data_IF_403263339261
#
_entry.id   IF_403263339261
#
_cell.length_a   1.000
_cell.length_b   1.000
_cell.length_c   1.000
_cell.angle_alpha   90.00
_cell.angle_beta   90.00
_cell.angle_gamma   90.00
#
_symmetry.space_group_name_H-M   'P 1'
#
loop_
_entity.id
_entity.type
_entity.pdbx_description
1 polymer ?
#
# COMPACT_ATOMS: atom_id res chain seq x y z
N UNK A 1 14.92 -59.46 8.87
CA UNK A 1 15.19 -58.04 9.57
C UNK A 1 15.12 -56.84 8.58
N UNK A 2 16.01 -56.46 7.46
CA UNK A 2 16.54 -55.39 7.11
C UNK A 2 15.41 -54.72 6.41
N UNK A 3 13.60 -55.43 6.26
CA UNK A 3 13.02 -55.02 5.70
C UNK A 3 11.86 -53.61 6.74
N UNK A 4 12.17 -53.75 7.52
CA UNK A 4 11.64 -53.01 8.80
C UNK A 4 11.88 -51.60 8.74
N UNK A 5 13.56 -51.46 8.29
CA UNK A 5 14.58 -50.39 8.38
C UNK A 5 13.67 -49.26 6.81
N UNK A 6 13.77 -50.49 5.99
CA UNK A 6 13.10 -49.76 4.56
C UNK A 6 11.91 -49.28 5.03
N UNK A 7 10.62 -49.79 5.91
CA UNK A 7 9.55 -49.68 6.44
C UNK A 7 9.58 -48.34 7.15
N UNK A 8 10.70 -48.18 8.23
CA UNK A 8 10.83 -46.83 8.49
C UNK A 8 10.94 -45.77 8.09
N UNK A 9 12.19 -46.03 7.17
CA UNK A 9 12.76 -44.97 6.72
C UNK A 9 11.70 -44.09 5.41
N UNK A 10 10.51 -45.45 4.94
CA UNK A 10 9.65 -44.57 4.13
C UNK A 10 8.65 -43.92 4.98
N UNK A 11 8.22 -44.38 5.83
CA UNK A 11 7.57 -43.35 7.14
C UNK A 11 8.05 -42.01 7.63
N UNK A 12 9.14 -41.79 7.80
CA UNK A 12 9.90 -40.61 7.96
C UNK A 12 9.26 -39.95 6.62
N UNK A 13 9.43 -40.33 5.70
CA UNK A 13 9.38 -38.86 4.46
C UNK A 13 7.87 -38.79 4.96
N UNK A 14 6.59 -39.35 4.84
CA UNK A 14 5.32 -38.32 4.97
C UNK A 14 5.27 -37.14 5.28
N UNK A 15 5.99 -37.16 7.18
CA UNK A 15 5.71 -35.98 7.55
C UNK A 15 6.63 -34.77 7.01
N UNK A 16 7.64 -35.03 6.49
CA UNK A 16 8.59 -34.06 6.31
C UNK A 16 7.69 -33.46 5.06
N UNK A 17 7.28 -33.74 4.56
CA UNK A 17 6.71 -32.91 3.30
C UNK A 17 5.61 -32.04 3.93
N UNK A 18 4.96 -32.63 4.91
CA UNK A 18 4.02 -31.61 5.73
C UNK A 18 4.46 -30.91 6.42
N UNK A 19 5.52 -30.55 6.76
CA UNK A 19 6.52 -29.75 7.41
C UNK A 19 6.98 -28.85 6.02
N UNK A 20 7.41 -29.41 5.32
CA UNK A 20 8.09 -28.17 4.21
C UNK A 20 6.77 -27.28 3.60
N UNK A 21 5.67 -27.65 3.43
CA UNK A 21 4.49 -26.98 2.74
C UNK A 21 3.87 -26.11 4.35
N UNK A 22 3.93 -26.37 5.62
CA UNK A 22 3.55 -25.55 7.02
C UNK A 22 4.63 -24.61 6.78
N UNK A 23 6.45 -24.41 6.80
CA UNK A 23 7.11 -23.46 6.47
C UNK A 23 6.57 -22.55 5.58
N UNK A 24 6.51 -23.02 4.34
CA UNK A 24 6.35 -22.15 3.28
C UNK A 24 4.95 -21.32 3.29
N UNK A 25 4.20 -21.74 4.11
CA UNK A 25 2.42 -21.07 4.09
C UNK A 25 2.41 -20.20 5.45
N UNK A 26 3.35 -20.56 6.20
CA UNK A 26 3.87 -19.48 7.48
C UNK A 26 4.92 -18.62 6.80
N UNK A 27 5.47 -18.16 5.98
CA UNK A 27 6.53 -17.49 5.23
C UNK A 27 5.40 -16.59 4.35
N UNK A 28 5.20 -17.57 3.88
CA UNK A 28 3.88 -16.34 2.92
C UNK A 28 2.92 -15.20 3.69
N UNK A 29 2.17 -16.20 4.31
CA UNK A 29 1.48 -15.39 5.54
C UNK A 29 2.51 -14.09 6.05
N UNK A 30 4.09 -14.17 6.52
CA UNK A 30 4.26 -12.85 7.06
C UNK A 30 4.27 -12.28 6.35
N UNK A 31 4.99 -12.24 5.29
CA UNK A 31 4.94 -11.45 4.02
C UNK A 31 3.70 -10.62 3.57
N UNK A 32 2.67 -11.54 3.57
CA UNK A 32 1.40 -10.76 3.43
C UNK A 32 0.94 -9.74 4.48
N UNK A 33 0.87 -10.46 5.91
CA UNK A 33 0.61 -9.30 6.86
C UNK A 33 1.67 -8.27 7.17
N UNK A 34 2.78 -8.08 6.84
CA UNK A 34 3.72 -7.00 6.45
C UNK A 34 3.27 -6.49 4.98
N UNK A 35 2.93 -6.66 3.87
CA UNK A 35 2.87 -6.04 2.79
C UNK A 35 1.36 -4.91 3.28
N UNK A 36 0.03 -6.09 4.16
CA UNK A 36 -0.90 -5.99 4.69
C UNK A 36 -0.74 -4.30 5.34
N UNK A 37 0.10 -4.13 6.68
CA UNK A 37 0.42 -2.96 7.13
C UNK A 37 0.89 -2.73 6.55
N UNK A 38 2.48 -2.40 5.91
CA UNK A 38 2.33 -1.04 4.83
C UNK A 38 1.53 -0.87 4.00
N UNK A 39 0.33 -1.23 3.40
CA UNK A 39 -0.92 -1.21 2.63
C UNK A 39 -1.66 -0.30 3.41
N UNK A 40 -2.09 -0.54 4.59
CA UNK A 40 -2.94 0.06 5.99
C UNK A 40 -1.99 1.63 5.84
N UNK A 41 -0.62 1.87 6.42
CA UNK A 41 -0.11 2.66 7.28
C UNK A 41 -0.59 3.79 5.63
N UNK A 42 -0.14 3.51 4.59
CA UNK A 42 0.04 4.80 2.98
C UNK A 42 -1.78 4.89 2.94
N UNK A 43 -2.30 3.75 3.44
CA UNK A 43 -4.11 3.82 2.82
C UNK A 43 -4.40 5.63 4.15
N UNK A 44 -4.13 5.15 5.43
CA UNK A 44 -4.08 5.60 6.15
C UNK A 44 -3.61 7.45 6.29
N UNK A 45 -2.04 7.33 5.77
CA UNK A 45 -1.62 9.14 5.47
C UNK A 45 -2.26 9.89 4.12
N UNK A 46 -2.76 8.35 3.08
CA UNK A 46 -3.63 9.05 1.45
C UNK A 46 -4.38 9.83 2.75
N UNK A 47 -5.36 8.87 2.85
CA UNK A 47 -6.75 9.47 3.97
C UNK A 47 -6.52 10.43 4.45
N UNK A 48 -5.70 10.41 5.88
CA UNK A 48 -5.31 12.13 6.26
C UNK A 48 -5.43 13.14 5.30
N UNK A 49 -4.22 13.05 4.03
CA UNK A 49 -4.46 14.15 3.42
C UNK A 49 -4.87 14.32 2.45
N UNK A 50 -6.22 13.33 2.08
CA UNK A 50 -7.29 14.10 1.28
C UNK A 50 -8.83 14.45 2.25
N UNK A 51 -8.28 13.77 3.48
CA UNK A 51 -9.23 15.01 4.43
C UNK A 51 -9.03 15.96 4.70
N UNK A 52 -7.43 16.55 5.11
CA UNK A 52 -7.03 17.93 5.23
C UNK A 52 -7.27 18.71 4.11
N UNK A 53 -7.60 18.08 2.65
CA UNK A 53 -7.40 19.36 1.52
C UNK A 53 -8.71 18.63 1.19
N UNK A 54 -10.20 18.12 1.49
CA UNK A 54 -11.39 18.53 2.08
C UNK A 54 -11.79 19.49 2.69
N UNK A 55 -11.17 19.39 3.92
CA UNK A 55 -11.63 20.62 4.75
C UNK A 55 -10.78 21.93 4.53
N UNK A 56 -9.64 21.78 3.61
CA UNK A 56 -8.91 22.99 3.26
C UNK A 56 -9.98 23.52 2.16
N UNK A 57 -10.60 22.80 0.96
CA UNK A 57 -11.39 23.01 -0.04
C UNK A 57 -13.02 23.91 0.50
N UNK A 58 -13.06 23.39 1.99
CA UNK A 58 -13.90 24.32 1.96
C UNK A 58 -14.03 25.88 2.54
N UNK A 59 -13.06 26.10 2.61
CA UNK A 59 -12.39 27.52 2.25
C UNK A 59 -12.57 27.96 1.02
N UNK A 60 -13.47 28.98 0.49
CA UNK A 60 -14.06 30.19 -0.71
C UNK A 60 -12.22 30.38 -0.75
N UNK A 61 -11.63 30.90 0.03
CA UNK A 61 -10.14 31.29 -0.46
C UNK A 61 -8.81 30.15 -1.37
N UNK A 62 -9.05 29.25 -0.23
CA UNK A 62 -8.38 28.07 -0.71
C UNK A 62 -8.58 26.98 -2.10
N UNK A 63 -10.16 27.09 -2.12
CA UNK A 63 -10.87 26.72 -3.37
C UNK A 63 -10.51 27.30 -4.15
N UNK A 64 -10.46 28.25 -4.42
CA UNK A 64 -10.24 29.60 -5.31
C UNK A 64 -8.74 29.43 -5.86
N UNK A 65 -7.63 29.77 -5.15
CA UNK A 65 -6.49 29.56 -5.13
C UNK A 65 -6.03 27.57 -6.12
N UNK A 66 -7.02 26.71 -5.43
CA UNK A 66 -6.64 25.22 -6.05
C UNK A 66 -7.18 25.23 -7.06
N UNK A 67 -7.99 26.29 -7.87
CA UNK A 67 -8.93 26.01 -9.05
C UNK A 67 -7.83 27.30 -10.07
N UNK A 68 -7.60 27.97 -9.40
CA UNK A 68 -6.53 28.69 -9.88
C UNK A 68 -5.21 28.45 -11.07
N UNK A 69 -4.77 26.98 -9.74
CA UNK A 69 -3.61 26.59 -9.62
C UNK A 69 -3.91 24.79 -10.90
N UNK A 70 -5.12 24.20 -10.40
CA UNK A 70 -5.61 23.54 -11.23
C UNK A 70 -6.14 23.45 -13.17
N UNK A 71 -6.68 24.61 -12.77
CA UNK A 71 -6.94 24.95 -13.90
C UNK A 71 -6.93 26.02 -14.96
N UNK A 72 -5.43 26.85 -14.40
CA UNK A 72 -5.00 27.81 -15.00
C UNK A 72 -6.04 28.64 -15.57
N UNK A 73 -7.19 29.09 -14.50
CA UNK A 73 -7.91 29.89 -14.20
C UNK A 73 -7.50 31.43 -14.13
N UNK A 74 -7.39 31.95 -15.09
CA UNK A 74 -6.82 33.29 -14.82
C UNK A 74 -7.66 34.03 -15.24
N UNK A 75 -7.65 35.83 -14.20
CA UNK A 75 -8.84 36.96 -15.33
C UNK A 75 -8.08 37.72 -16.01
N UNK A 76 -8.88 38.71 -16.67
CA UNK A 76 -8.24 39.22 -17.66
C UNK A 76 -7.17 40.23 -17.44
N UNK A 77 -6.11 39.86 -18.02
CA UNK A 77 -4.86 40.59 -17.77
C UNK A 77 -3.88 39.90 -16.98
N UNK A 78 -4.12 38.66 -16.48
CA UNK A 78 -3.63 37.87 -15.63
C UNK A 78 -2.34 36.90 -16.35
N UNK A 79 -1.34 36.65 -16.43
CA UNK A 79 -0.53 35.28 -16.34
C UNK A 79 -0.23 34.31 -15.49
N UNK A 80 -0.45 33.17 -15.61
CA UNK A 80 -0.18 32.15 -14.73
C UNK A 80 0.54 30.99 -14.85
N UNK A 81 2.05 30.70 -14.27
CA UNK A 81 2.54 30.26 -14.06
C UNK A 81 3.04 28.77 -13.03
N UNK A 82 2.75 27.73 -13.86
CA UNK A 82 2.63 26.30 -13.04
C UNK A 82 3.77 25.95 -12.87
N UNK A 83 3.81 25.74 -11.50
CA UNK A 83 5.23 24.74 -10.90
C UNK A 83 4.76 23.94 -10.92
N UNK A 84 5.48 22.39 -10.52
CA UNK A 84 4.94 21.43 -10.34
C UNK A 84 4.87 21.34 -8.74
N UNK A 85 4.92 22.18 -7.77
CA UNK A 85 5.15 21.72 -6.40
C UNK A 85 3.67 22.90 -6.45
N UNK A 86 2.84 23.43 -6.97
CA UNK A 86 1.54 24.02 -6.81
C UNK A 86 0.51 23.33 -6.19
N UNK A 87 0.68 21.86 -6.39
CA UNK A 87 -0.70 21.17 -6.94
C UNK A 87 -0.35 20.09 -5.51
N UNK A 88 -1.10 19.68 -4.95
CA UNK A 88 -0.63 18.64 -3.79
C UNK A 88 -1.32 17.39 -5.02
N UNK A 89 0.02 16.75 -4.95
CA UNK A 89 0.15 15.60 -6.09
C UNK A 89 -0.59 14.50 -5.04
#
# INVERSE_FOLDING_TARGET
MGWVLILVMLLFILPAYNLYQSYETLLNRRAQYAQLQKKYEKLGEEKNYQSDIATKLKDDSYAAKYARAKYSFSKEGEYIYTTPDLLPQ
#
